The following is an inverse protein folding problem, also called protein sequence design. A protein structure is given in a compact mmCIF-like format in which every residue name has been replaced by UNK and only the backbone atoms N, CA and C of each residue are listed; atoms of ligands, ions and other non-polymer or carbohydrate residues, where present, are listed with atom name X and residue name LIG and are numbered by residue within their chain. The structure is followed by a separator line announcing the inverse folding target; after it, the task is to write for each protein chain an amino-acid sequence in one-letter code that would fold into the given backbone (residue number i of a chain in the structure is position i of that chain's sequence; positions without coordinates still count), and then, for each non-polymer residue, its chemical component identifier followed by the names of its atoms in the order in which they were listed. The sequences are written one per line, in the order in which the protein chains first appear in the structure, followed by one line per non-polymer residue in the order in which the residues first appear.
data_IF_330198474426
#
_entry.id   IF_330198474426
#
_cell.length_a   1.000
_cell.length_b   1.000
_cell.length_c   1.000
_cell.angle_alpha   90.00
_cell.angle_beta   90.00
_cell.angle_gamma   90.00
#
_symmetry.space_group_name_H-M   'P 1'
#
loop_
_entity.id
_entity.type
_entity.pdbx_description
1 polymer ?
#
# COMPACT_ATOMS: atom_id res chain seq x y z
N UNK A 1 57.56 -16.57 1.14
CA UNK A 1 57.01 -17.08 2.64
C UNK A 1 55.85 -17.64 1.99
N UNK A 2 55.64 -19.45 2.08
CA UNK A 2 54.42 -19.90 1.73
C UNK A 2 53.89 -19.80 3.30
N UNK A 3 53.41 -19.23 3.90
CA UNK A 3 52.96 -19.54 4.73
C UNK A 3 51.12 -20.03 4.52
N UNK A 4 50.94 -21.19 4.91
CA UNK A 4 49.41 -22.12 4.69
C UNK A 4 48.85 -20.99 4.70
N UNK A 5 47.78 -20.89 3.75
CA UNK A 5 46.76 -19.86 3.94
C UNK A 5 45.70 -20.23 4.10
N UNK A 6 45.56 -21.52 4.72
CA UNK A 6 44.32 -22.98 4.85
C UNK A 6 44.07 -22.42 6.64
N UNK A 7 42.85 -22.28 6.59
CA UNK A 7 42.23 -22.66 8.32
C UNK A 7 41.30 -23.43 7.85
N UNK A 8 41.26 -24.24 9.05
CA UNK A 8 40.43 -25.49 9.18
C UNK A 8 39.37 -24.89 10.39
N UNK A 9 37.94 -24.47 9.39
CA UNK A 9 36.74 -24.68 10.93
C UNK A 9 36.13 -25.59 11.83
N UNK A 10 35.57 -25.03 12.85
CA UNK A 10 34.66 -26.26 13.82
C UNK A 10 33.68 -26.57 12.89
N UNK A 11 33.29 -25.51 12.15
CA UNK A 11 31.28 -25.64 11.14
C UNK A 11 31.75 -25.76 9.86
N UNK A 12 31.15 -26.10 8.78
CA UNK A 12 30.91 -26.49 7.88
C UNK A 12 30.23 -25.03 7.20
N UNK A 13 31.10 -24.59 5.94
CA UNK A 13 30.45 -23.31 5.27
C UNK A 13 30.43 -23.10 3.75
N UNK A 14 29.41 -22.53 3.47
CA UNK A 14 29.34 -22.70 2.23
C UNK A 14 29.49 -21.47 1.15
N UNK A 15 29.92 -21.60 0.03
CA UNK A 15 29.98 -20.20 -0.47
C UNK A 15 29.62 -19.95 -1.57
N UNK A 16 28.95 -18.44 -1.67
CA UNK A 16 27.93 -18.17 -3.08
C UNK A 16 28.28 -18.63 -3.94
N UNK A 17 27.12 -18.63 -5.05
CA UNK A 17 27.82 -18.18 -6.67
C UNK A 17 28.26 -17.21 -7.26
N UNK A 18 28.48 -16.20 -6.30
CA UNK A 18 28.92 -14.74 -6.32
C UNK A 18 29.13 -14.20 -5.83
N UNK A 19 29.83 -13.05 -5.54
CA UNK A 19 30.20 -12.18 -4.66
C UNK A 19 31.29 -12.03 -3.28
N UNK A 20 31.59 -11.31 -2.63
CA UNK A 20 32.88 -11.59 -2.50
C UNK A 20 32.48 -11.93 -0.88
N UNK A 21 33.42 -13.35 -0.36
CA UNK A 21 32.97 -13.85 1.07
C UNK A 21 34.23 -12.93 2.07
N UNK A 22 34.08 -12.61 3.43
CA UNK A 22 34.95 -12.26 4.05
C UNK A 22 34.54 -13.17 5.15
N UNK A 23 36.04 -13.92 5.70
CA UNK A 23 36.30 -14.09 7.51
C UNK A 23 36.90 -13.37 8.04
N UNK A 24 36.10 -13.04 9.19
CA UNK A 24 36.27 -12.08 10.51
C UNK A 24 37.26 -13.05 11.28
N UNK A 25 38.23 -12.84 11.56
CA UNK A 25 39.35 -13.49 12.56
C UNK A 25 40.14 -12.39 13.40
N UNK A 26 40.19 -13.50 14.99
CA UNK A 26 41.32 -12.44 16.01
C UNK A 26 42.51 -12.69 15.92
N UNK A 27 43.11 -11.26 15.67
CA UNK A 27 44.67 -11.33 15.75
C UNK A 27 45.12 -11.05 16.74
N UNK A 28 46.41 -11.28 17.06
CA UNK A 28 47.53 -11.43 17.90
C UNK A 28 47.58 -10.18 19.19
N UNK A 29 46.55 -9.47 18.76
CA UNK A 29 46.34 -7.99 19.78
C UNK A 29 44.82 -7.94 19.80
N UNK A 30 44.16 -9.05 19.95
CA UNK A 30 42.52 -9.04 19.77
C UNK A 30 41.81 -8.39 18.91
N UNK A 31 42.33 -8.00 18.08
CA UNK A 31 41.67 -6.87 17.25
C UNK A 31 40.72 -7.80 16.05
N UNK A 32 39.46 -7.82 15.71
CA UNK A 32 38.97 -8.11 14.38
C UNK A 32 39.33 -7.48 12.77
N UNK A 33 39.63 -9.05 12.18
CA UNK A 33 40.45 -8.70 11.18
C UNK A 33 40.11 -9.19 10.30
N UNK A 34 39.02 -8.85 8.68
CA UNK A 34 38.25 -9.38 7.61
C UNK A 34 39.57 -9.40 6.57
N UNK A 35 39.43 -10.72 6.10
CA UNK A 35 40.37 -11.19 5.14
C UNK A 35 38.98 -12.01 3.68
N UNK A 36 39.57 -12.00 3.03
CA UNK A 36 38.70 -12.67 2.09
C UNK A 36 38.97 -14.08 1.59
N UNK A 37 37.87 -14.96 1.80
CA UNK A 37 37.74 -16.43 0.93
C UNK A 37 38.00 -16.54 -0.12
N UNK A 38 38.87 -17.38 -0.81
CA UNK A 38 39.70 -17.95 -1.91
C UNK A 38 38.68 -18.86 -2.45
N UNK A 39 38.59 -19.75 -1.40
CA UNK A 39 38.12 -21.19 -1.69
C UNK A 39 37.65 -21.92 -0.89
N UNK A 40 36.99 -22.86 -0.62
CA UNK A 40 36.22 -23.85 0.49
C UNK A 40 35.98 -25.50 0.03
N UNK A 41 37.12 -26.28 0.40
CA UNK A 41 37.23 -27.76 0.32
C UNK A 41 36.56 -28.46 1.97
N UNK A 42 36.09 -29.55 1.46
CA UNK A 42 35.08 -30.70 2.30
C UNK A 42 34.50 -29.84 3.39
N UNK A 43 33.95 -28.36 3.23
CA UNK A 43 33.14 -27.60 3.64
C UNK A 43 33.51 -26.53 5.57
N UNK A 44 34.90 -27.43 5.92
CA UNK A 44 35.81 -26.50 6.49
C UNK A 44 37.06 -26.04 6.58
N UNK A 45 37.74 -26.89 5.02
CA UNK A 45 39.39 -26.13 4.88
C UNK A 45 39.14 -25.01 3.86
N UNK A 46 39.24 -23.32 4.27
CA UNK A 46 39.00 -22.20 4.07
C UNK A 46 40.56 -21.63 3.51
N UNK A 47 40.56 -21.70 2.09
CA UNK A 47 41.80 -21.06 1.69
C UNK A 47 41.48 -19.36 1.52
N UNK A 48 42.46 -18.47 2.64
CA UNK A 48 42.30 -17.20 2.75
C UNK A 48 43.17 -16.32 1.89
N UNK A 49 42.79 -14.80 1.64
CA UNK A 49 44.20 -14.10 0.71
C UNK A 49 44.78 -13.99 1.32
N UNK A 50 45.13 -13.70 3.10
CA UNK A 50 46.41 -14.15 4.26
C UNK A 50 45.50 -14.37 5.54
N UNK A 51 46.71 -15.01 5.86
CA UNK A 51 46.15 -15.42 7.99
C UNK A 51 46.69 -14.43 8.73
N UNK A 52 45.77 -13.72 9.57
CA UNK A 52 46.47 -12.51 10.27
C UNK A 52 47.29 -13.04 11.56
N UNK A 53 48.51 -12.36 12.00
CA UNK A 53 49.24 -12.33 12.76
C UNK A 53 49.26 -12.69 14.12
N UNK A 54 48.82 -14.17 15.03
CA UNK A 54 49.05 -14.32 16.22
C UNK A 54 47.37 -14.72 16.27
N UNK A 55 46.84 -15.06 15.16
CA UNK A 55 45.04 -16.14 15.43
C UNK A 55 46.07 -17.08 15.74
N UNK A 56 45.12 -17.12 17.19
CA UNK A 56 45.32 -18.65 17.70
C UNK A 56 43.97 -19.80 17.50
N UNK A 57 44.76 -20.94 17.58
CA UNK A 57 43.83 -22.09 16.99
C UNK A 57 43.09 -21.98 18.39
N UNK A 58 41.67 -22.37 17.85
CA UNK A 58 40.02 -22.45 18.59
C UNK A 58 39.72 -21.01 18.89
N UNK A 59 40.34 -19.53 18.24
CA UNK A 59 40.00 -18.64 18.08
C UNK A 59 38.29 -18.34 17.58
N UNK A 60 38.19 -16.93 18.00
CA UNK A 60 36.19 -16.96 17.46
C UNK A 60 36.58 -16.62 15.80
N UNK A 61 35.80 -16.93 14.93
CA UNK A 61 35.69 -16.90 13.79
C UNK A 61 33.90 -15.83 12.88
N UNK A 62 33.87 -15.21 12.43
CA UNK A 62 32.67 -14.63 12.07
C UNK A 62 32.56 -14.67 10.54
N UNK A 63 31.94 -15.37 9.62
CA UNK A 63 31.34 -15.17 8.69
C UNK A 63 30.58 -13.61 7.96
N UNK A 64 31.07 -13.11 6.69
CA UNK A 64 30.69 -11.90 5.82
C UNK A 64 29.96 -12.47 5.00
N UNK A 65 28.94 -12.88 4.12
CA UNK A 65 28.54 -13.47 3.20
C UNK A 65 28.39 -12.30 2.04
N UNK A 66 28.27 -11.99 1.30
CA UNK A 66 27.66 -10.62 0.20
C UNK A 66 26.32 -10.77 0.33
N UNK A 67 25.44 -11.72 0.33
CA UNK A 67 23.96 -12.06 0.38
C UNK A 67 23.39 -11.17 1.77
N UNK A 68 24.38 -10.90 2.80
CA UNK A 68 23.96 -10.37 3.89
C UNK A 68 23.46 -9.29 3.92
N UNK A 69 22.43 -8.93 4.61
CA UNK A 69 21.77 -7.28 4.41
C UNK A 69 21.83 -6.60 5.40
N UNK A 70 22.16 -6.01 6.00
CA UNK A 70 22.11 -5.55 7.81
C UNK A 70 20.71 -5.01 7.23
N UNK A 71 19.64 -5.49 8.65
CA UNK A 71 18.49 -4.89 8.74
C UNK A 71 18.50 -4.91 10.25
N UNK A 72 17.52 -3.60 10.64
CA UNK A 72 17.30 -3.28 11.67
C UNK A 72 16.55 -3.59 12.71
N UNK A 73 16.59 -4.86 13.47
CA UNK A 73 15.57 -5.22 14.42
C UNK A 73 15.62 -5.12 15.64
N UNK A 74 14.48 -5.29 16.83
CA UNK A 74 14.40 -5.45 17.73
C UNK A 74 14.07 -6.56 18.28
N UNK A 75 15.22 -7.44 18.98
CA UNK A 75 15.07 -8.90 19.45
C UNK A 75 13.68 -8.53 20.69
N UNK A 76 13.18 -9.76 20.24
CA UNK A 76 11.97 -9.42 21.74
C UNK A 76 12.22 -11.30 22.41
N UNK A 77 12.93 -12.03 21.62
CA UNK A 77 12.89 -13.17 22.59
C UNK A 77 14.49 -13.99 21.69
N UNK A 78 14.83 -14.91 22.29
CA UNK A 78 15.84 -15.51 22.28
C UNK A 78 15.61 -16.66 23.01
N UNK A 79 15.77 -17.98 21.80
CA UNK A 79 15.30 -19.52 22.30
C UNK A 79 16.33 -20.13 21.99
N UNK A 80 17.37 -20.75 22.86
CA UNK A 80 17.87 -22.08 22.76
C UNK A 80 17.47 -23.37 22.11
N UNK A 81 17.24 -24.26 21.01
CA UNK A 81 17.28 -25.07 20.55
C UNK A 81 18.57 -26.47 20.67
N UNK A 82 17.90 -28.00 20.61
CA UNK A 82 18.52 -28.57 20.78
C UNK A 82 19.73 -29.31 19.56
N UNK A 83 20.29 -28.30 18.58
CA UNK A 83 21.47 -28.59 17.77
C UNK A 83 21.97 -27.53 18.39
N UNK A 84 22.34 -26.59 19.22
CA UNK A 84 23.16 -25.72 19.19
C UNK A 84 22.88 -24.59 18.37
N UNK A 85 21.58 -24.15 17.83
CA UNK A 85 21.15 -22.77 16.98
C UNK A 85 20.61 -21.92 17.89
N UNK A 86 19.95 -20.63 17.50
CA UNK A 86 19.20 -19.73 18.19
C UNK A 86 18.13 -19.55 17.71
N UNK A 87 16.69 -19.67 17.93
CA UNK A 87 15.97 -19.18 17.30
C UNK A 87 15.92 -17.36 17.67
N UNK A 88 15.63 -16.51 17.07
CA UNK A 88 15.35 -15.28 17.46
C UNK A 88 13.98 -14.60 16.86
N UNK A 89 13.37 -14.44 17.67
CA UNK A 89 12.13 -13.59 17.54
C UNK A 89 12.11 -11.92 17.35
N UNK A 90 12.36 -11.26 16.65
CA UNK A 90 12.30 -9.60 16.56
C UNK A 90 11.10 -8.86 15.61
N UNK A 91 11.08 -7.85 16.02
CA UNK A 91 10.32 -6.74 15.31
C UNK A 91 11.05 -6.05 14.16
N UNK A 92 10.69 -6.31 13.10
CA UNK A 92 11.64 -5.64 12.30
C UNK A 92 11.23 -3.98 12.15
N UNK A 93 12.51 -3.28 11.78
CA UNK A 93 12.07 -1.67 11.75
C UNK A 93 11.75 -1.78 10.15
N UNK A 94 10.59 -0.71 10.20
CA UNK A 94 10.01 -0.09 9.13
C UNK A 94 10.09 1.42 9.21
N UNK A 95 11.31 2.30 8.73
CA UNK A 95 10.85 3.73 8.40
C UNK A 95 10.51 4.53 8.51
N UNK A 96 9.39 3.89 7.20
CA UNK A 96 8.79 4.82 6.84
C UNK A 96 6.78 4.49 7.38
N UNK A 97 7.01 3.38 8.77
CA UNK A 97 5.78 3.29 9.12
C UNK A 97 4.85 4.50 9.95
N UNK A 98 5.89 5.31 10.47
CA UNK A 98 5.53 6.47 11.05
C UNK A 98 5.01 7.28 10.54
N UNK A 99 5.48 7.57 8.98
CA UNK A 99 4.88 8.64 8.15
C UNK A 99 3.62 7.92 7.42
N UNK A 100 3.19 6.69 7.26
CA UNK A 100 2.45 6.36 6.82
C UNK A 100 1.40 6.31 7.90
N UNK A 101 1.53 5.93 9.15
CA UNK A 101 0.59 5.92 10.00
C UNK A 101 0.04 7.36 10.16
N UNK A 102 0.90 8.56 10.21
CA UNK A 102 0.59 10.04 9.97
C UNK A 102 -0.09 10.43 9.07
N UNK A 103 0.11 9.99 7.60
CA UNK A 103 -0.97 10.13 6.33
C UNK A 103 -2.33 9.53 6.58
N UNK A 104 -2.51 8.20 7.95
CA UNK A 104 -3.81 7.91 7.69
C UNK A 104 -4.08 6.94 6.70
N UNK A 105 -4.87 6.66 6.64
CA UNK A 105 -6.37 6.15 5.30
C UNK A 105 -7.27 7.82 5.37
N UNK A 106 -6.84 8.15 3.70
CA UNK A 106 -7.84 9.26 3.74
C UNK A 106 -8.93 8.70 2.67
N UNK A 107 -10.06 8.25 3.97
CA UNK A 107 -11.45 8.24 2.85
C UNK A 107 -11.65 9.38 2.27
N UNK A 108 -11.56 9.62 1.05
CA UNK A 108 -12.82 10.14 0.01
C UNK A 108 -13.81 9.61 0.48
N UNK A 109 -14.62 10.41 1.42
CA UNK A 109 -16.18 10.44 1.21
C UNK A 109 -16.62 11.47 0.32
N UNK A 110 -17.19 10.43 -0.98
CA UNK A 110 -18.17 10.57 -1.80
C UNK A 110 -19.07 12.38 -1.25
N UNK A 111 -18.77 13.27 -1.38
CA UNK A 111 -18.86 14.48 -0.29
C UNK A 111 -20.38 14.24 -0.04
N UNK A 112 -20.42 13.28 1.10
CA UNK A 112 -21.94 13.45 1.51
C UNK A 112 -22.53 14.70 1.87
N UNK A 113 -23.53 14.83 1.28
CA UNK A 113 -24.21 16.06 1.28
C UNK A 113 -24.00 17.05 2.55
N UNK A 114 -23.88 18.37 1.47
CA UNK A 114 -23.95 19.46 2.96
C UNK A 114 -24.94 19.22 3.61
N UNK A 115 -24.89 19.63 4.66
CA UNK A 115 -25.84 19.27 5.72
C UNK A 115 -27.34 19.87 5.78
N UNK A 116 -27.08 21.09 4.58
CA UNK A 116 -28.52 21.39 4.03
C UNK A 116 -28.67 21.05 2.43
N UNK A 117 -27.97 20.41 1.67
CA UNK A 117 -28.26 19.45 0.24
C UNK A 117 -29.58 18.77 0.24
N UNK A 118 -30.69 20.06 -0.26
CA UNK A 118 -31.89 18.77 -0.37
C UNK A 118 -31.52 18.36 -1.76
N UNK A 119 -31.40 17.49 -2.06
CA UNK A 119 -31.69 16.82 -3.36
C UNK A 119 -32.90 16.40 -3.64
N UNK A 120 -33.05 17.33 -4.68
CA UNK A 120 -34.71 17.55 -5.64
C UNK A 120 -35.31 15.96 -5.52
N UNK A 121 -36.34 15.50 -5.30
CA UNK A 121 -36.92 13.91 -5.82
C UNK A 121 -36.78 13.96 -7.77
N UNK A 122 -36.66 12.84 -7.83
CA UNK A 122 -36.49 12.55 -9.14
C UNK A 122 -38.00 12.23 -9.32
N UNK A 123 -38.17 12.94 -10.98
CA UNK A 123 -39.07 13.14 -11.80
C UNK A 123 -39.54 11.25 -12.30
N UNK A 124 -40.45 10.40 -11.89
CA UNK A 124 -40.76 9.58 -12.58
C UNK A 124 -41.91 9.10 -13.39
N UNK A 125 -42.45 8.62 -13.95
CA UNK A 125 -43.76 8.30 -14.82
C UNK A 125 -44.65 9.49 -15.34
N UNK A 126 -43.79 10.62 -15.79
CA UNK A 126 -44.28 12.17 -16.30
C UNK A 126 -45.10 11.75 -17.78
N UNK A 127 -46.61 11.65 -17.61
CA UNK A 127 -47.48 11.75 -18.64
C UNK A 127 -47.75 12.94 -18.65
N UNK A 128 -48.62 13.48 -20.28
CA UNK A 128 -48.96 14.41 -20.55
C UNK A 128 -50.71 13.86 -21.48
N UNK A 129 -51.39 14.22 -21.54
CA UNK A 129 -52.91 14.29 -21.86
C UNK A 129 -53.47 15.68 -22.45
N UNK A 130 -53.80 15.39 -23.97
CA UNK A 130 -54.29 16.56 -24.29
C UNK A 130 -55.67 16.54 -24.59
N UNK A 131 -56.30 17.11 -24.20
CA UNK A 131 -57.71 17.23 -24.53
C UNK A 131 -58.09 18.25 -25.43
N UNK A 132 -58.52 18.38 -26.45
CA UNK A 132 -59.15 19.60 -27.06
C UNK A 132 -60.59 19.53 -27.34
N UNK A 133 -60.78 20.62 -26.38
CA UNK A 133 -62.50 20.82 -26.10
C UNK A 133 -62.92 22.14 -26.87
N UNK A 134 -63.98 22.39 -27.59
CA UNK A 134 -64.75 23.42 -28.39
C UNK A 134 -63.55 24.97 -28.78
N UNK A 135 -62.54 24.38 -28.70
CA UNK A 135 -61.84 25.50 -29.30
C UNK A 135 -60.66 26.29 -28.57
N UNK A 136 -59.65 25.08 -26.84
CA UNK A 136 -59.23 25.63 -26.34
C UNK A 136 -58.30 23.95 -25.89
N UNK A 137 -57.02 23.94 -26.08
CA UNK A 137 -56.30 22.85 -25.43
C UNK A 137 -56.17 22.61 -24.45
N UNK A 138 -56.86 21.77 -23.66
CA UNK A 138 -56.16 21.44 -21.97
C UNK A 138 -54.81 20.49 -22.29
N UNK A 139 -54.27 20.61 -21.23
CA UNK A 139 -52.82 19.87 -20.98
C UNK A 139 -53.00 19.35 -19.55
N UNK A 140 -52.98 17.90 -19.44
CA UNK A 140 -53.44 17.53 -17.93
C UNK A 140 -51.92 16.61 -17.95
N UNK A 141 -50.93 16.76 -17.23
CA UNK A 141 -49.37 16.25 -16.47
C UNK A 141 -50.12 15.80 -15.81
N UNK A 142 -49.15 14.04 -15.47
CA UNK A 142 -49.04 13.47 -14.08
C UNK A 142 -47.43 12.67 -13.96
N UNK A 143 -47.47 12.60 -12.74
CA UNK A 143 -45.95 12.63 -12.65
C UNK A 143 -45.99 12.14 -11.11
N UNK A 144 -45.09 11.26 -10.87
CA UNK A 144 -44.63 10.00 -9.26
C UNK A 144 -43.56 11.28 -9.06
N UNK A 145 -42.90 11.26 -7.74
CA UNK A 145 -41.86 11.82 -6.95
C UNK A 145 -41.58 10.46 -5.81
N UNK A 146 -40.39 9.52 -5.71
CA UNK A 146 -40.33 8.87 -4.71
C UNK A 146 -39.76 8.97 -3.80
N UNK A 147 -39.90 10.18 -3.46
CA UNK A 147 -39.69 10.72 -1.78
C UNK A 147 -40.16 11.98 -2.04
N UNK A 148 -40.83 12.51 -0.70
CA UNK A 148 -41.32 13.88 -0.73
C UNK A 148 -40.24 14.26 -0.10
N UNK A 149 -39.80 15.64 -0.80
CA UNK A 149 -38.74 16.92 0.26
C UNK A 149 -39.69 18.05 0.39
N UNK A 150 -39.82 18.13 1.33
CA UNK A 150 -40.47 19.65 2.25
C UNK A 150 -39.41 20.89 1.01
N UNK A 151 -40.30 21.55 0.95
CA UNK A 151 -39.84 22.88 0.81
C UNK A 151 -39.85 22.95 -1.33
N UNK A 152 -40.03 22.16 -1.98
CA UNK A 152 -40.32 21.66 -3.36
C UNK A 152 -41.31 21.81 -3.93
N UNK A 153 -41.40 22.84 -5.14
CA UNK A 153 -42.33 23.37 -6.20
C UNK A 153 -41.61 22.83 -7.23
N UNK A 154 -43.07 22.47 -8.13
CA UNK A 154 -42.80 21.81 -9.63
C UNK A 154 -43.33 23.13 -10.81
N UNK A 155 -42.75 23.16 -11.96
CA UNK A 155 -43.28 24.32 -12.85
C UNK A 155 -43.50 23.66 -14.25
N UNK A 156 -44.51 23.53 -14.64
CA UNK A 156 -44.63 22.99 -15.53
C UNK A 156 -44.64 24.13 -16.87
N UNK A 157 -43.91 23.91 -18.35
CA UNK A 157 -44.01 24.62 -18.96
C UNK A 157 -44.56 24.23 -20.51
N UNK A 158 -46.29 24.77 -21.23
CA UNK A 158 -46.13 24.51 -22.17
C UNK A 158 -45.62 25.92 -23.33
N UNK A 159 -44.89 24.80 -24.23
CA UNK A 159 -44.49 25.44 -25.73
C UNK A 159 -44.94 24.96 -26.92
N UNK A 160 -45.30 25.88 -27.83
CA UNK A 160 -45.61 25.32 -29.19
C UNK A 160 -44.20 25.62 -30.02
N UNK A 161 -43.99 24.60 -31.23
CA UNK A 161 -43.44 25.00 -31.78
C UNK A 161 -43.63 25.76 -33.01
N UNK A 162 -42.99 26.95 -33.17
CA UNK A 162 -43.41 28.06 -34.59
C UNK A 162 -42.71 27.65 -36.08
N UNK A 163 -42.99 28.00 -36.84
CA UNK A 163 -43.01 27.26 -38.43
C UNK A 163 -41.72 27.56 -38.49
N UNK A 164 -40.61 28.44 -37.95
CA UNK A 164 -39.56 28.45 -37.96
C UNK A 164 -38.70 27.49 -37.28
N UNK A 165 -39.07 27.09 -36.40
CA UNK A 165 -38.29 25.99 -35.56
C UNK A 165 -38.23 26.61 -33.85
N UNK A 166 -38.83 27.67 -33.87
CA UNK A 166 -38.45 28.31 -32.39
C UNK A 166 -39.67 27.53 -31.37
N UNK A 167 -39.20 27.69 -30.15
CA UNK A 167 -40.47 27.17 -29.12
C UNK A 167 -40.44 28.62 -28.85
N UNK A 168 -42.06 28.11 -28.89
CA UNK A 168 -42.90 30.15 -28.05
C UNK A 168 -43.99 29.51 -27.00
N UNK A 169 -42.94 30.32 -25.68
CA UNK A 169 -44.32 29.88 -24.53
C UNK A 169 -45.49 29.87 -24.65
N UNK A 170 -46.24 29.54 -24.26
CA UNK A 170 -47.74 29.33 -24.41
C UNK A 170 -48.58 29.90 -22.88
N UNK A 171 -48.32 28.96 -22.00
CA UNK A 171 -48.57 28.89 -20.60
C UNK A 171 -47.50 28.37 -19.68
N UNK A 172 -47.57 28.73 -18.57
CA UNK A 172 -46.86 27.90 -17.34
C UNK A 172 -48.08 27.14 -16.09
N UNK A 173 -47.41 26.71 -15.58
CA UNK A 173 -48.48 26.32 -14.05
C UNK A 173 -47.48 25.71 -12.71
N UNK A 174 -47.31 26.41 -11.76
CA UNK A 174 -46.60 25.66 -10.80
C UNK A 174 -47.04 25.09 -9.49
N UNK A 175 -46.72 24.16 -8.97
CA UNK A 175 -47.69 23.35 -7.81
C UNK A 175 -47.29 24.57 -6.61
N UNK A 176 -48.34 24.26 -5.74
CA UNK A 176 -48.04 24.84 -4.12
C UNK A 176 -46.08 23.57 -3.69
N UNK A 177 -45.68 24.52 -2.96
CA UNK A 177 -44.80 23.98 -2.22
C UNK A 177 -45.15 22.53 -1.29
N UNK A 178 -44.24 20.87 -1.54
CA UNK A 178 -44.67 20.01 -0.82
C UNK A 178 -44.30 20.33 1.11
N UNK A 179 -45.43 19.76 1.57
CA UNK A 179 -45.46 19.95 3.17
C UNK A 179 -44.92 18.99 3.62
#
# INVERSE_FOLDING_TARGET
NSQTRTLTLDREITLPSSGTTLISLVDGSGNPVSVEVQSVTDGVKVKVSRVPDGVAGYSVWGLKLPTLRQRLFRCVSIRENDDGTYAITAVQHVPEKEAIVDNGAHFDGDQSGTVNGVTPPAVQHLTAEVTADSGEYQVLARWDTPKVVKGVSFMLRLTVAADDGSERLVSTARTTETT
#
